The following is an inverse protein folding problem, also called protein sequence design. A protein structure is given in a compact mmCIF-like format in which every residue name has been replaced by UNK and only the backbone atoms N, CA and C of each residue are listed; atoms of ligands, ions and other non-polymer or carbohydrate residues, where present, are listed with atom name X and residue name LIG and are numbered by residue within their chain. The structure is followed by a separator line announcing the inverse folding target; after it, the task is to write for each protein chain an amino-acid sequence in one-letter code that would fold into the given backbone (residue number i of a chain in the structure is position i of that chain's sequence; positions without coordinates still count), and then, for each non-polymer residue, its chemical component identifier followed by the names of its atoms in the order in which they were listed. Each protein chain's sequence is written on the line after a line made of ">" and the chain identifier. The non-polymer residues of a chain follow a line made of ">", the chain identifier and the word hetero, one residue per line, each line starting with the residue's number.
data_IF_556163464748
#
_entry.id   IF_556163464748
#
_cell.length_a   1.000
_cell.length_b   1.000
_cell.length_c   1.000
_cell.angle_alpha   90.00
_cell.angle_beta   90.00
_cell.angle_gamma   90.00
#
_symmetry.space_group_name_H-M   'P 1'
#
loop_
_entity.id
_entity.type
_entity.pdbx_description
1 polymer ?
#
# COMPACT_ATOMS: atom_id res chain seq x y z
N UNK A 1 41.83 43.82 9.91
CA UNK A 1 40.89 43.78 11.28
C UNK A 1 39.64 44.40 10.64
N UNK A 2 39.56 45.02 10.18
CA UNK A 2 37.74 45.62 10.22
C UNK A 2 37.11 44.56 9.32
N UNK A 3 37.31 43.62 8.23
CA UNK A 3 36.45 42.75 7.84
C UNK A 3 35.90 41.74 8.68
N UNK A 4 36.71 41.46 9.77
CA UNK A 4 36.80 40.15 10.78
C UNK A 4 35.34 40.43 11.64
N UNK A 5 35.90 41.68 11.82
CA UNK A 5 34.29 42.58 13.00
C UNK A 5 33.31 42.28 12.01
N UNK A 6 32.93 42.61 10.98
CA UNK A 6 31.63 42.89 10.04
C UNK A 6 31.19 41.50 9.94
N UNK A 7 32.02 40.30 9.40
CA UNK A 7 31.86 38.78 9.33
C UNK A 7 31.29 38.25 10.74
N UNK A 8 31.47 38.54 12.51
CA UNK A 8 31.48 38.32 13.35
C UNK A 8 29.76 38.73 13.39
N UNK A 9 29.86 40.22 13.22
CA UNK A 9 28.60 40.71 13.44
C UNK A 9 27.22 40.60 12.71
N UNK A 10 28.13 39.52 11.65
CA UNK A 10 26.85 39.03 10.64
C UNK A 10 26.43 37.64 10.75
N UNK A 11 27.81 36.92 11.09
CA UNK A 11 27.05 35.62 12.23
C UNK A 11 26.31 35.51 13.18
N UNK A 12 26.25 36.79 14.01
CA UNK A 12 25.05 37.14 15.14
C UNK A 12 23.77 37.12 14.85
N UNK A 13 23.74 37.90 14.11
CA UNK A 13 22.16 38.35 13.12
C UNK A 13 22.01 36.97 12.43
N UNK A 14 22.59 35.81 12.39
CA UNK A 14 22.20 34.93 11.22
C UNK A 14 21.71 33.43 13.11
N UNK A 15 22.26 34.03 14.05
CA UNK A 15 22.10 32.62 14.94
C UNK A 15 21.06 33.02 15.34
N UNK A 16 20.06 31.56 15.35
CA UNK A 16 19.26 31.22 15.99
C UNK A 16 18.96 32.32 17.57
N UNK A 17 17.62 32.96 17.57
CA UNK A 17 16.97 33.36 18.96
C UNK A 17 17.56 32.80 20.91
N UNK A 18 18.20 33.13 21.08
CA UNK A 18 18.04 32.46 22.76
C UNK A 18 17.03 32.55 23.19
N UNK A 19 17.11 31.20 24.33
CA UNK A 19 15.89 30.99 24.93
C UNK A 19 15.18 32.26 25.77
N UNK A 20 16.09 32.78 26.11
CA UNK A 20 16.15 34.60 27.13
C UNK A 20 15.14 35.35 26.15
N UNK A 21 15.71 35.36 24.88
CA UNK A 21 15.38 36.15 24.25
C UNK A 21 14.20 36.26 23.48
N UNK A 22 13.70 35.02 23.61
CA UNK A 22 12.61 34.15 22.81
C UNK A 22 11.10 34.60 24.22
N UNK A 23 11.63 34.29 25.49
CA UNK A 23 10.93 34.96 26.70
C UNK A 23 10.72 36.04 26.84
N UNK A 24 11.54 37.48 26.83
CA UNK A 24 11.45 38.32 26.51
C UNK A 24 10.44 38.91 25.94
N UNK A 25 10.98 38.60 24.46
CA UNK A 25 9.74 39.08 23.18
C UNK A 25 8.49 38.59 22.89
N UNK A 26 7.86 37.15 23.92
CA UNK A 26 6.64 36.74 23.88
C UNK A 26 6.10 37.09 25.65
N UNK A 27 6.91 37.47 26.65
CA UNK A 27 6.19 38.20 27.63
C UNK A 27 5.39 39.05 28.25
N UNK A 28 5.00 39.90 26.71
CA UNK A 28 3.97 40.51 26.60
C UNK A 28 2.50 40.07 25.26
N UNK A 29 2.56 39.07 25.03
CA UNK A 29 1.95 38.15 24.50
C UNK A 29 0.51 37.72 25.32
N UNK A 30 -0.52 38.06 25.28
CA UNK A 30 -1.96 36.70 25.76
C UNK A 30 -1.78 35.64 25.48
N UNK A 31 -1.42 34.55 26.61
CA UNK A 31 -1.59 33.02 26.38
C UNK A 31 -3.35 33.03 24.83
N UNK A 32 -3.10 32.28 24.35
CA UNK A 32 -4.36 32.12 23.25
C UNK A 32 -4.26 31.13 22.77
N UNK A 33 -5.17 29.56 23.20
CA UNK A 33 -5.24 28.40 22.98
C UNK A 33 -4.45 27.62 23.81
N UNK A 34 -3.94 28.09 25.01
CA UNK A 34 -3.34 27.03 25.68
C UNK A 34 -4.02 25.31 26.44
N UNK A 35 -5.03 25.44 25.80
CA UNK A 35 -6.18 24.19 26.05
C UNK A 35 -5.91 23.66 24.47
N UNK A 36 -5.12 24.34 23.80
CA UNK A 36 -4.93 23.00 22.81
C UNK A 36 -3.63 22.47 23.16
N UNK A 37 -4.23 21.08 23.64
CA UNK A 37 -3.06 20.34 23.27
C UNK A 37 -2.53 19.92 22.15
N UNK A 38 -1.25 20.13 22.52
CA UNK A 38 -0.71 19.33 20.68
C UNK A 38 -1.10 18.07 20.50
N UNK A 39 -2.17 18.43 19.40
CA UNK A 39 -2.51 16.86 19.15
C UNK A 39 -1.14 16.51 18.49
N UNK A 40 -0.07 15.84 19.16
CA UNK A 40 0.87 14.98 18.87
C UNK A 40 -0.06 14.07 17.77
N UNK A 41 -0.10 14.44 16.33
CA UNK A 41 -0.34 13.68 15.55
C UNK A 41 0.57 12.54 15.07
N UNK A 42 0.99 11.58 15.63
CA UNK A 42 1.72 10.66 15.77
C UNK A 42 1.52 9.86 14.32
N UNK A 43 2.67 10.19 13.62
CA UNK A 43 2.67 9.73 12.16
C UNK A 43 2.33 8.09 12.56
N UNK A 44 2.35 7.68 13.63
CA UNK A 44 1.67 6.28 13.69
C UNK A 44 0.58 6.17 14.41
N UNK A 45 -0.28 7.43 14.04
CA UNK A 45 -1.91 7.60 14.50
C UNK A 45 -2.32 7.96 12.98
N UNK A 46 -2.05 8.25 11.92
CA UNK A 46 -2.02 8.39 10.80
C UNK A 46 -2.31 7.58 9.58
N UNK A 47 -1.29 6.71 10.06
CA UNK A 47 -1.28 5.10 9.36
C UNK A 47 -2.20 4.31 10.05
N UNK A 48 -2.66 4.66 11.22
CA UNK A 48 -3.31 3.28 11.68
C UNK A 48 -4.97 3.87 11.36
N UNK A 49 -5.24 5.30 11.38
CA UNK A 49 -6.34 6.02 10.90
C UNK A 49 -6.79 5.67 9.12
N UNK A 50 -5.60 5.62 8.42
CA UNK A 50 -5.45 5.09 7.38
C UNK A 50 -6.13 3.51 6.98
N UNK A 51 -5.49 3.13 7.32
CA UNK A 51 -5.70 1.49 7.66
C UNK A 51 -7.60 1.32 7.81
N UNK A 52 -8.24 2.08 9.15
CA UNK A 52 -9.61 2.18 9.00
C UNK A 52 -9.93 2.96 7.82
N UNK A 53 -9.79 3.89 7.32
CA UNK A 53 -9.98 4.75 6.13
C UNK A 53 -10.18 3.60 4.51
N UNK A 54 -8.97 2.89 4.44
CA UNK A 54 -8.97 1.96 3.50
C UNK A 54 -10.12 0.83 3.60
N UNK A 55 -10.10 0.11 4.91
CA UNK A 55 -11.07 -0.69 4.90
C UNK A 55 -12.79 -0.32 4.82
N UNK A 56 -12.99 1.28 5.10
CA UNK A 56 -14.30 1.51 4.49
C UNK A 56 -14.41 1.73 3.10
N UNK A 57 -13.87 2.49 2.76
CA UNK A 57 -13.50 2.71 1.31
C UNK A 57 -13.49 1.33 0.63
N UNK A 58 -12.93 0.41 0.67
CA UNK A 58 -12.68 -0.71 0.09
C UNK A 58 -14.29 -1.67 0.01
N UNK A 59 -15.00 -1.76 1.18
CA UNK A 59 -16.39 -2.02 1.37
C UNK A 59 -17.03 -1.02 0.49
N UNK A 60 -17.36 -0.13 0.65
CA UNK A 60 -18.22 1.23 -0.47
C UNK A 60 -17.68 0.42 -2.14
N UNK A 61 -16.65 0.48 -2.37
CA UNK A 61 -16.26 0.17 -3.76
C UNK A 61 -16.42 -1.25 -4.15
N UNK A 62 -16.16 -2.10 -3.56
CA UNK A 62 -16.85 -3.11 -3.57
C UNK A 62 -18.90 -2.94 -3.57
N UNK A 63 -19.17 -2.97 -3.03
CA UNK A 63 -20.66 -2.70 -3.55
C UNK A 63 -21.06 -1.43 -4.62
N UNK A 64 -20.19 -0.41 -4.68
CA UNK A 64 -20.56 0.44 -6.06
C UNK A 64 -20.30 -0.28 -7.38
N UNK A 65 -18.97 -0.87 -7.21
CA UNK A 65 -18.65 -2.30 -8.32
C UNK A 65 -19.56 -3.12 -8.42
N UNK A 66 -19.86 -3.59 -7.45
CA UNK A 66 -20.81 -4.86 -7.93
C UNK A 66 -21.98 -4.28 -8.38
N UNK A 67 -21.96 -3.47 -8.71
CA UNK A 67 -23.91 -3.01 -9.00
C UNK A 67 -23.55 -2.31 -10.87
N UNK A 68 -22.45 -3.02 -11.30
CA UNK A 68 -21.92 -2.59 -12.49
C UNK A 68 -21.56 -4.29 -13.29
N UNK A 69 -22.42 -4.12 -14.18
CA UNK A 69 -22.84 -5.61 -15.13
C UNK A 69 -21.43 -6.21 -15.59
N UNK A 70 -20.53 -5.17 -15.82
CA UNK A 70 -19.29 -5.79 -16.45
C UNK A 70 -18.08 -5.63 -15.66
N UNK A 71 -18.54 -5.25 -14.60
CA UNK A 71 -17.70 -5.27 -13.09
C UNK A 71 -16.67 -6.61 -13.32
N UNK A 72 -17.23 -7.89 -13.54
CA UNK A 72 -16.03 -9.03 -13.71
C UNK A 72 -14.91 -9.21 -14.76
N UNK A 73 -15.59 -8.55 -16.18
CA UNK A 73 -14.05 -8.21 -17.11
C UNK A 73 -13.57 -6.93 -16.87
N UNK A 74 -13.52 -6.17 -15.96
CA UNK A 74 -13.27 -5.00 -15.36
C UNK A 74 -12.17 -5.19 -14.27
N UNK A 75 -12.37 -6.45 -13.27
CA UNK A 75 -11.68 -6.82 -12.29
C UNK A 75 -10.50 -7.98 -12.89
N UNK A 76 -11.12 -8.50 -13.77
CA UNK A 76 -10.15 -9.39 -14.90
C UNK A 76 -9.06 -8.35 -15.57
N UNK A 77 -9.14 -7.32 -16.28
CA UNK A 77 -8.58 -6.55 -16.71
C UNK A 77 -7.47 -5.96 -15.96
N UNK A 78 -8.04 -5.25 -14.88
CA UNK A 78 -7.08 -4.65 -13.77
C UNK A 78 -6.17 -5.32 -13.75
N UNK A 79 -6.41 -6.56 -12.83
CA UNK A 79 -5.67 -7.83 -12.39
C UNK A 79 -4.67 -8.28 -13.55
N UNK A 80 -5.29 -8.19 -14.31
CA UNK A 80 -4.05 -8.73 -15.88
C UNK A 80 -2.68 -7.27 -16.03
N UNK A 81 -3.30 -6.32 -16.13
CA UNK A 81 -2.65 -5.07 -16.26
C UNK A 81 -2.13 -5.04 -14.83
N UNK A 82 -1.82 -4.99 -13.63
CA UNK A 82 -1.32 -4.30 -12.63
C UNK A 82 -0.06 -5.73 -12.57
N UNK A 83 -0.44 -7.33 -12.96
CA UNK A 83 0.40 -8.48 -13.11
C UNK A 83 1.16 -8.35 -13.48
N UNK A 84 1.15 -7.02 -15.33
CA UNK A 84 2.10 -7.50 -16.22
C UNK A 84 2.68 -6.19 -15.65
N UNK A 85 2.36 -5.09 -15.52
CA UNK A 85 2.96 -3.59 -14.73
C UNK A 85 3.99 -3.94 -13.53
N UNK A 86 3.67 -4.99 -12.56
CA UNK A 86 4.27 -5.41 -11.72
C UNK A 86 5.38 -6.45 -12.09
N UNK A 87 5.84 -6.94 -13.26
CA UNK A 87 6.55 -7.87 -13.91
C UNK A 87 7.49 -7.08 -14.83
N UNK A 88 6.67 -6.05 -15.26
CA UNK A 88 7.94 -4.54 -15.51
C UNK A 88 8.88 -4.02 -14.47
N UNK A 89 8.68 -4.48 -13.34
CA UNK A 89 9.45 -2.98 -12.27
C UNK A 89 10.16 -3.67 -11.50
N UNK A 90 11.54 -4.41 -12.06
CA UNK A 90 12.21 -4.94 -11.48
C UNK A 90 13.03 -3.15 -11.55
N UNK A 91 13.72 -3.02 -9.97
CA UNK A 91 14.67 -1.65 -9.92
C UNK A 91 15.60 -1.96 -10.72
N UNK A 92 15.89 -1.34 -11.49
CA UNK A 92 17.24 -0.96 -12.73
C UNK A 92 18.37 -0.85 -11.83
N UNK A 93 18.24 -0.11 -10.76
CA UNK A 93 19.49 0.25 -9.89
C UNK A 93 19.85 -1.48 -8.95
N UNK A 94 18.96 -1.78 -8.99
CA UNK A 94 19.17 -3.04 -7.92
C UNK A 94 19.29 -4.30 -8.78
N UNK A 95 18.99 -4.36 -9.69
CA UNK A 95 19.44 -5.08 -10.85
C UNK A 95 20.40 -5.44 -11.68
N UNK A 96 21.16 -3.47 -11.64
CA UNK A 96 22.26 -3.57 -12.14
C UNK A 96 23.38 -3.90 -10.80
N UNK A 97 23.37 -3.81 -9.91
CA UNK A 97 23.87 -4.10 -8.68
C UNK A 97 23.63 -6.00 -8.66
N UNK A 98 23.05 -6.58 -9.00
CA UNK A 98 22.88 -7.81 -9.02
C UNK A 98 23.67 -8.55 -10.21
N UNK A 99 23.54 -7.55 -11.46
CA UNK A 99 24.46 -7.88 -12.84
C UNK A 99 25.76 -7.62 -12.91
N UNK A 100 25.95 -6.27 -11.97
CA UNK A 100 27.82 -6.22 -11.50
C UNK A 100 28.34 -7.25 -11.00
N UNK A 101 27.13 -7.63 -9.83
CA UNK A 101 28.26 -9.23 -9.33
C UNK A 101 28.70 -10.10 -9.76
N UNK A 102 28.22 -10.39 -10.82
CA UNK A 102 27.95 -11.24 -12.32
C UNK A 102 26.62 -12.08 -11.78
N UNK A 103 25.51 -12.14 -11.41
CA UNK A 103 23.93 -12.67 -11.78
C UNK A 103 23.84 -12.18 -12.88
N UNK A 104 23.12 -13.74 -13.30
CA UNK A 104 22.61 -13.29 -14.47
C UNK A 104 20.82 -12.23 -14.71
N UNK A 105 20.95 -11.60 -15.28
CA UNK A 105 19.84 -10.32 -15.45
C UNK A 105 18.69 -11.39 -15.32
N UNK A 106 18.16 -12.12 -15.82
CA UNK A 106 16.76 -12.73 -15.83
C UNK A 106 16.69 -13.39 -14.56
N UNK A 107 17.59 -13.86 -13.89
CA UNK A 107 18.06 -14.62 -12.40
C UNK A 107 17.90 -13.57 -11.27
N UNK A 108 18.77 -12.11 -11.46
CA UNK A 108 18.72 -11.40 -10.75
C UNK A 108 17.48 -10.54 -10.66
N UNK A 109 16.50 -10.48 -11.64
CA UNK A 109 15.22 -9.72 -11.74
C UNK A 109 13.88 -10.91 -11.19
N UNK A 110 14.16 -12.22 -11.40
CA UNK A 110 13.58 -13.17 -10.72
C UNK A 110 13.49 -13.11 -8.69
N UNK A 111 15.37 -13.15 -8.57
CA UNK A 111 15.29 -12.88 -7.17
C UNK A 111 14.87 -11.92 -6.58
N UNK A 112 14.89 -10.59 -7.23
CA UNK A 112 14.51 -9.11 -6.98
C UNK A 112 13.08 -9.56 -6.36
N UNK A 113 12.07 -9.64 -7.48
CA UNK A 113 11.05 -9.58 -7.46
C UNK A 113 10.48 -10.52 -6.32
N UNK A 114 10.78 -12.00 -5.86
CA UNK A 114 10.81 -12.82 -4.91
C UNK A 114 11.21 -12.03 -3.30
N UNK A 115 12.18 -11.20 -3.66
CA UNK A 115 12.47 -10.83 -2.12
C UNK A 115 12.21 -9.34 -2.25
N UNK A 116 11.01 -8.57 -2.43
CA UNK A 116 10.71 -7.51 -2.41
C UNK A 116 11.43 -6.20 -2.78
N UNK A 117 12.26 -6.59 -4.32
CA UNK A 117 13.32 -5.42 -4.40
C UNK A 117 14.35 -5.25 -3.47
N UNK A 118 14.34 -5.99 -2.59
CA UNK A 118 15.87 -5.48 -1.59
C UNK A 118 16.88 -7.04 -2.28
N UNK A 119 18.15 -5.40 -2.89
CA UNK A 119 19.20 -6.40 -3.24
C UNK A 119 19.99 -7.63 -2.24
N UNK A 120 20.05 -7.35 -0.80
CA UNK A 120 20.64 -8.13 0.04
C UNK A 120 20.27 -9.43 0.23
N UNK A 121 18.92 -9.48 -0.07
CA UNK A 121 17.80 -10.37 0.31
C UNK A 121 17.61 -11.15 -1.56
N UNK A 122 17.66 -10.80 -2.06
CA UNK A 122 17.80 -11.14 -3.55
C UNK A 122 18.68 -11.81 -3.40
N UNK A 123 20.02 -11.45 -3.13
CA UNK A 123 21.27 -12.04 -3.27
C UNK A 123 21.31 -13.20 -2.72
N UNK A 124 21.01 -13.79 -0.92
CA UNK A 124 20.64 -14.39 -0.58
C UNK A 124 19.78 -15.74 -1.09
N UNK A 125 19.30 -15.15 -1.99
CA UNK A 125 18.00 -16.05 -2.56
C UNK A 125 18.92 -16.57 -3.89
N UNK A 126 19.79 -16.01 -4.25
CA UNK A 126 20.14 -15.98 -5.66
C UNK A 126 21.79 -17.29 -5.46
N UNK A 127 21.79 -17.11 -4.34
CA UNK A 127 23.39 -18.56 -3.65
C UNK A 127 22.67 -19.30 -3.50
N UNK A 128 21.55 -19.45 -2.60
CA UNK A 128 20.69 -20.66 -2.16
C UNK A 128 20.44 -21.52 -3.39
N UNK A 129 19.77 -20.74 -4.39
CA UNK A 129 19.26 -21.59 -5.59
C UNK A 129 20.40 -21.29 -6.53
N UNK A 130 21.80 -20.75 -6.12
CA UNK A 130 22.90 -20.91 -7.38
C UNK A 130 22.81 -22.55 -8.40
N UNK A 131 22.43 -23.52 -7.93
CA UNK A 131 22.86 -24.68 -8.74
C UNK A 131 21.40 -25.12 -9.09
N UNK A 132 20.85 -24.63 -9.28
CA UNK A 132 19.18 -24.80 -9.90
C UNK A 132 19.17 -24.43 -11.21
N UNK A 133 19.21 -25.82 -12.59
CA UNK A 133 19.32 -25.13 -14.03
C UNK A 133 17.61 -24.47 -14.31
N UNK A 134 16.64 -25.00 -13.41
CA UNK A 134 15.44 -25.16 -13.71
C UNK A 134 15.12 -23.52 -13.83
N UNK A 135 15.48 -22.94 -12.58
CA UNK A 135 15.73 -20.91 -12.62
C UNK A 135 15.74 -20.52 -13.93
N UNK A 136 16.57 -20.99 -14.40
CA UNK A 136 16.71 -19.96 -15.83
C UNK A 136 15.83 -20.34 -16.99
N UNK A 137 15.05 -21.21 -16.66
CA UNK A 137 14.13 -21.37 -17.47
C UNK A 137 13.00 -20.12 -17.83
N UNK A 138 12.67 -19.48 -19.19
CA UNK A 138 11.72 -18.66 -19.04
C UNK A 138 10.68 -19.30 -18.69
N UNK A 139 10.14 -17.65 -17.59
CA UNK A 139 8.34 -18.06 -17.85
C UNK A 139 7.25 -18.75 -18.71
N UNK A 140 6.76 -19.51 -18.40
CA UNK A 140 5.74 -19.93 -19.40
C UNK A 140 4.47 -18.61 -19.74
N UNK A 141 4.73 -17.95 -21.01
CA UNK A 141 3.62 -17.10 -21.03
C UNK A 141 4.26 -16.17 -22.30
N UNK A 142 5.73 -15.63 -22.73
CA UNK A 142 6.62 -15.50 -23.60
C UNK A 142 6.28 -16.01 -24.90
N UNK A 143 5.26 -16.41 -25.07
CA UNK A 143 5.20 -17.30 -26.76
C UNK A 143 4.15 -16.08 -27.22
N UNK A 144 5.01 -15.13 -28.27
CA UNK A 144 3.89 -13.98 -29.32
C UNK A 144 3.63 -15.68 -30.35
N UNK A 145 1.83 -15.24 -30.60
CA UNK A 145 1.73 -16.14 -31.77
C UNK A 145 1.55 -15.11 -33.27
N UNK A 146 2.51 -15.31 -33.92
CA UNK A 146 3.04 -14.59 -35.48
C UNK A 146 2.82 -15.89 -35.89
N UNK A 147 1.65 -16.27 -36.50
CA UNK A 147 2.14 -16.86 -38.35
C UNK A 147 1.25 -17.83 -38.48
N UNK A 148 -0.08 -18.25 -38.27
CA UNK A 148 -0.97 -19.63 -39.34
C UNK A 148 -2.24 -18.63 -39.23
N UNK A 149 -2.31 -18.48 -40.95
CA UNK A 149 -3.83 -18.18 -40.90
C UNK A 149 -4.44 -19.42 -41.47
N UNK A 150 -5.29 -20.08 -42.23
CA UNK A 150 -7.19 -19.43 -42.02
C UNK A 150 -7.77 -21.10 -42.14
N UNK A 151 -9.23 -20.85 -41.71
CA UNK A 151 -10.17 -20.78 -42.59
C UNK A 151 -11.36 -21.37 -41.83
N UNK A 152 -12.30 -20.67 -42.28
CA UNK A 152 -13.83 -21.14 -42.68
C UNK A 152 -14.71 -21.34 -41.41
N UNK A 153 -15.99 -20.32 -41.14
CA UNK A 153 -16.75 -21.40 -40.26
C UNK A 153 -17.96 -21.71 -41.42
N UNK A 154 -18.94 -22.44 -40.68
CA UNK A 154 -20.18 -21.44 -40.88
C UNK A 154 -21.13 -22.04 -40.04
N UNK A 155 -22.40 -20.93 -39.72
CA UNK A 155 -23.21 -20.83 -39.31
C UNK A 155 -23.93 -21.68 -38.83
N UNK A 156 -24.71 -21.47 -37.58
CA UNK A 156 -26.15 -22.13 -37.37
C UNK A 156 -26.87 -21.67 -36.20
N UNK A 157 -27.98 -20.36 -36.55
CA UNK A 157 -28.74 -19.94 -35.44
C UNK A 157 -30.32 -20.71 -35.37
N UNK A 158 -31.28 -19.99 -34.93
CA UNK A 158 -31.43 -20.18 -33.78
C UNK A 158 -32.96 -21.17 -32.79
N UNK A 159 -33.10 -21.46 -31.53
CA UNK A 159 -34.08 -21.44 -30.96
C UNK A 159 -34.34 -21.89 -29.63
N UNK A 160 -34.65 -20.88 -28.80
CA UNK A 160 -35.34 -20.91 -27.74
C UNK A 160 -35.48 -22.10 -26.73
N UNK A 161 -35.27 -21.39 -25.66
CA UNK A 161 -36.66 -21.92 -24.07
C UNK A 161 -35.54 -21.33 -23.04
N UNK A 162 -36.79 -20.31 -22.50
CA UNK A 162 -35.58 -19.55 -20.95
C UNK A 162 -36.07 -20.72 -20.35
N UNK A 163 -35.07 -19.92 -18.95
CA UNK A 163 -35.89 -19.94 -17.52
C UNK A 163 -34.71 -18.62 -16.86
N UNK A 164 -34.76 -18.71 -16.25
CA UNK A 164 -34.22 -16.99 -15.52
C UNK A 164 -33.32 -17.48 -14.18
N UNK A 165 -31.51 -17.58 -14.81
CA UNK A 165 -30.91 -17.74 -13.58
C UNK A 165 -29.50 -16.91 -14.29
N UNK A 166 -29.94 -15.60 -14.61
CA UNK A 166 -28.50 -14.83 -14.93
C UNK A 166 -27.99 -13.73 -14.21
N UNK A 167 -28.59 -13.40 -13.10
CA UNK A 167 -28.41 -12.24 -12.35
C UNK A 167 -27.33 -12.71 -11.16
N UNK A 168 -27.09 -13.89 -10.52
CA UNK A 168 -26.30 -14.90 -9.41
C UNK A 168 -25.30 -14.74 -10.05
N UNK A 169 -24.38 -15.68 -11.03
CA UNK A 169 -23.36 -16.43 -11.16
C UNK A 169 -22.62 -15.04 -11.26
N UNK A 170 -22.88 -13.99 -11.99
CA UNK A 170 -21.59 -12.68 -12.25
C UNK A 170 -21.55 -12.46 -11.10
N UNK A 171 -22.00 -12.65 -9.71
CA UNK A 171 -22.65 -11.95 -8.50
C UNK A 171 -21.66 -13.07 -7.68
N UNK A 172 -22.08 -13.91 -7.94
CA UNK A 172 -21.12 -14.92 -6.99
C UNK A 172 -19.39 -15.07 -7.72
N UNK A 173 -19.66 -14.83 -8.89
CA UNK A 173 -17.54 -14.59 -9.59
C UNK A 173 -17.24 -13.31 -8.79
N UNK A 174 -17.99 -12.37 -8.99
CA UNK A 174 -17.43 -11.22 -8.27
C UNK A 174 -17.43 -11.46 -6.41
N UNK A 175 -18.11 -11.94 -6.07
CA UNK A 175 -17.43 -12.31 -4.77
C UNK A 175 -16.71 -13.30 -4.64
N UNK A 176 -16.15 -14.51 -5.26
CA UNK A 176 -15.30 -14.94 -5.28
C UNK A 176 -14.02 -14.52 -5.68
N UNK A 177 -13.86 -13.40 -6.58
CA UNK A 177 -13.31 -12.69 -6.83
C UNK A 177 -12.73 -11.78 -5.96
N UNK A 178 -13.97 -11.04 -5.23
CA UNK A 178 -13.15 -10.44 -4.07
C UNK A 178 -12.46 -11.19 -2.82
N UNK A 179 -13.16 -12.34 -2.33
CA UNK A 179 -12.54 -13.20 -1.68
C UNK A 179 -11.01 -13.92 -2.35
N UNK A 180 -10.71 -13.89 -3.47
CA UNK A 180 -9.82 -14.49 -3.72
C UNK A 180 -8.16 -13.22 -3.73
N UNK A 181 -8.60 -11.69 -4.16
CA UNK A 181 -8.52 -10.63 -3.87
C UNK A 181 -7.80 -10.23 -2.22
N UNK A 182 -9.22 -10.64 -1.26
CA UNK A 182 -8.63 -11.00 -0.06
C UNK A 182 -7.87 -11.56 0.63
N UNK A 183 -7.74 -12.63 -0.11
CA UNK A 183 -7.09 -14.11 0.05
C UNK A 183 -5.39 -13.95 0.06
N UNK A 184 -5.59 -13.54 -1.46
CA UNK A 184 -3.98 -13.06 -2.37
C UNK A 184 -3.22 -11.98 -1.08
N UNK A 185 -4.10 -11.45 -0.93
CA UNK A 185 -3.47 -9.64 -0.19
C UNK A 185 -3.32 -9.94 1.41
N UNK A 186 -3.85 -11.46 1.98
CA UNK A 186 -3.83 -11.59 3.57
C UNK A 186 -2.51 -10.79 4.12
N UNK A 187 -2.32 -10.52 4.96
CA UNK A 187 -1.29 -9.55 5.66
C UNK A 187 -0.21 -11.00 5.36
N UNK A 188 1.04 -10.82 5.41
CA UNK A 188 1.71 -11.64 5.22
C UNK A 188 3.10 -10.86 6.16
N UNK A 189 2.97 -11.78 7.10
CA UNK A 189 4.50 -11.54 8.21
C UNK A 189 5.82 -11.80 7.86
N UNK A 190 6.61 -11.13 7.99
CA UNK A 190 8.14 -11.07 7.48
C UNK A 190 8.41 -12.47 8.36
N UNK A 191 9.11 -13.44 7.41
CA UNK A 191 9.62 -14.57 8.30
C UNK A 191 10.65 -14.34 8.80
N UNK A 192 11.37 -13.79 8.47
CA UNK A 192 12.33 -13.13 9.92
C UNK A 192 12.32 -12.30 11.24
N UNK A 193 11.45 -11.50 10.58
CA UNK A 193 11.23 -11.34 11.99
C UNK A 193 10.45 -11.70 12.57
N UNK A 194 9.36 -12.99 12.33
CA UNK A 194 8.57 -13.98 12.99
C UNK A 194 9.76 -14.47 14.00
N UNK A 195 10.73 -15.23 12.77
CA UNK A 195 11.80 -16.32 13.82
C UNK A 195 12.11 -15.69 15.00
N UNK A 196 12.76 -14.36 14.79
CA UNK A 196 13.56 -13.51 15.81
C UNK A 196 12.88 -13.32 16.87
N UNK A 197 11.82 -12.66 16.67
CA UNK A 197 10.54 -12.35 18.23
C UNK A 197 10.17 -14.08 18.53
N UNK A 198 9.89 -14.94 17.75
CA UNK A 198 9.68 -16.28 18.53
C UNK A 198 11.24 -16.82 19.19
N UNK A 199 12.34 -16.55 18.80
CA UNK A 199 13.78 -16.82 19.14
C UNK A 199 13.78 -16.03 20.91
N UNK A 200 13.00 -14.53 21.01
CA UNK A 200 13.14 -13.98 22.18
C UNK A 200 11.57 -14.70 22.97
N UNK A 201 11.31 -15.82 23.05
CA UNK A 201 9.89 -16.49 23.85
C UNK A 201 8.81 -15.73 23.50
N UNK A 202 8.63 -15.49 22.58
CA UNK A 202 7.03 -14.90 22.21
C UNK A 202 6.38 -16.00 21.53
N UNK A 203 5.18 -15.75 21.67
CA UNK A 203 4.56 -16.72 21.03
C UNK A 203 4.03 -16.12 19.30
N UNK A 204 3.83 -17.57 18.50
CA UNK A 204 4.13 -16.85 16.91
C UNK A 204 2.74 -16.04 16.59
N UNK A 205 1.49 -16.56 17.64
CA UNK A 205 0.32 -15.57 17.21
C UNK A 205 0.33 -14.20 17.68
N UNK A 206 1.05 -14.10 18.56
CA UNK A 206 1.23 -12.47 19.17
C UNK A 206 2.30 -11.91 18.67
N UNK A 207 3.31 -12.91 17.92
CA UNK A 207 3.98 -12.42 16.72
C UNK A 207 3.15 -11.70 16.05
N UNK A 208 2.77 -12.68 15.24
CA UNK A 208 1.94 -12.38 13.92
C UNK A 208 0.81 -11.07 14.20
N UNK A 209 0.45 -11.14 15.55
CA UNK A 209 -0.46 -9.96 15.86
C UNK A 209 0.48 -8.38 15.63
N UNK A 210 1.14 -8.56 16.23
CA UNK A 210 2.53 -7.45 16.66
C UNK A 210 2.90 -6.94 15.39
N UNK A 211 3.34 -7.83 14.06
CA UNK A 211 4.12 -7.66 13.20
C UNK A 211 2.86 -7.05 12.19
N UNK A 212 1.56 -7.61 12.51
CA UNK A 212 0.49 -7.20 11.59
C UNK A 212 -0.16 -5.45 11.87
N UNK A 213 0.01 -5.50 13.33
CA UNK A 213 -0.18 -4.11 13.71
C UNK A 213 0.62 -2.72 13.53
N UNK A 214 2.17 -3.44 13.49
CA UNK A 214 3.26 -2.59 13.20
C UNK A 214 3.92 -2.79 11.99
N UNK A 215 3.24 -3.46 10.95
CA UNK A 215 3.60 -3.55 9.36
C UNK A 215 4.92 -4.29 9.04
N UNK A 216 4.92 -4.72 9.91
CA UNK A 216 6.15 -5.75 9.67
C UNK A 216 7.83 -5.07 10.27
N UNK A 217 7.09 -4.03 11.22
CA UNK A 217 8.31 -3.37 11.69
C UNK A 217 8.58 -4.25 12.98
N UNK A 218 9.81 -5.40 12.90
CA UNK A 218 10.36 -5.73 14.36
C UNK A 218 10.22 -4.79 15.38
N UNK A 219 11.08 -4.08 15.39
CA UNK A 219 11.32 -3.31 16.78
C UNK A 219 9.89 -2.76 17.22
N UNK A 220 9.49 -1.94 16.58
CA UNK A 220 7.85 -1.48 16.92
C UNK A 220 6.87 -3.01 17.56
N UNK A 221 7.03 -3.85 17.01
CA UNK A 221 6.22 -5.19 17.13
C UNK A 221 6.96 -5.47 18.36
N UNK A 222 8.18 -5.47 18.62
CA UNK A 222 8.78 -5.86 19.60
C UNK A 222 8.36 -5.26 21.12
N UNK A 223 8.08 -3.94 20.63
CA UNK A 223 7.52 -2.60 21.46
C UNK A 223 5.89 -2.97 21.61
N UNK A 224 5.42 -3.16 21.00
CA UNK A 224 3.99 -3.73 21.20
C UNK A 224 3.81 -4.82 22.17
N UNK A 225 4.59 -6.25 21.58
CA UNK A 225 4.70 -7.19 22.61
C UNK A 225 5.12 -6.86 24.03
N UNK A 226 6.00 -5.87 24.25
CA UNK A 226 6.39 -5.77 25.71
C UNK A 226 5.16 -4.67 26.30
N UNK A 227 4.47 -3.92 25.95
CA UNK A 227 3.75 -2.96 25.98
C UNK A 227 2.35 -3.35 26.34
N UNK A 228 1.13 -2.64 26.21
CA UNK A 228 -0.07 -2.53 26.75
C UNK A 228 -0.91 -3.20 25.79
N UNK A 229 -0.20 -3.40 24.47
CA UNK A 229 -0.56 -4.54 22.85
C UNK A 229 -1.92 -3.56 22.51
N UNK A 230 -1.82 -2.43 22.40
CA UNK A 230 -2.79 -1.18 21.75
C UNK A 230 -1.91 -0.13 20.71
N UNK A 231 -2.38 -0.39 19.34
CA UNK A 231 -4.14 -0.67 19.11
C UNK A 231 -3.93 -2.24 19.16
N UNK A 232 -5.46 -2.77 19.30
CA UNK A 232 -5.87 -3.94 18.89
C UNK A 232 -6.29 -4.34 17.58
N UNK A 233 -5.20 -5.53 17.22
CA UNK A 233 -5.48 -6.32 15.73
C UNK A 233 -7.15 -6.13 15.24
N UNK A 234 -7.89 -6.14 16.03
CA UNK A 234 -9.49 -6.37 15.87
C UNK A 234 -9.85 -4.70 15.26
N UNK A 235 -9.14 -4.32 15.90
CA UNK A 235 -9.83 -2.35 16.12
C UNK A 235 -9.44 -2.60 14.64
N UNK A 236 -7.79 -2.58 14.05
CA UNK A 236 -7.83 -2.08 12.51
C UNK A 236 -8.34 -2.95 11.50
N UNK A 237 -9.03 -3.83 12.15
CA UNK A 237 -10.19 -4.23 10.84
C UNK A 237 -10.95 -3.94 10.75
N UNK A 238 -11.72 -2.82 11.79
CA UNK A 238 -12.92 -2.22 11.70
C UNK A 238 -12.28 -0.90 11.08
N UNK A 239 -13.79 -0.73 10.38
CA UNK A 239 -13.42 0.86 9.43
C UNK A 239 -13.94 1.85 10.08
N UNK A 240 -14.14 2.94 9.41
CA UNK A 240 -14.00 4.22 10.21
C UNK A 240 -15.98 3.92 10.46
N UNK A 241 -16.67 4.65 11.38
CA UNK A 241 -17.91 5.23 11.63
C UNK A 241 -18.47 5.39 10.51
N UNK A 242 -19.77 5.16 9.70
CA UNK A 242 -20.39 5.54 8.38
C UNK A 242 -20.91 7.07 8.75
N UNK A 243 -21.02 7.68 10.00
CA UNK A 243 -21.59 8.78 10.01
C UNK A 243 -20.26 9.75 10.91
N UNK A 244 -19.33 8.88 10.77
CA UNK A 244 -18.04 10.13 10.79
C UNK A 244 -18.08 11.11 9.85
N UNK A 245 -17.73 12.40 10.47
CA UNK A 245 -18.05 13.66 9.60
C UNK A 245 -16.25 13.52 8.55
N UNK A 246 -15.36 12.84 9.03
CA UNK A 246 -14.47 12.47 7.70
C UNK A 246 -14.97 11.40 6.90
N UNK A 247 -15.55 10.70 7.24
CA UNK A 247 -15.72 9.56 6.01
C UNK A 247 -17.25 10.48 5.55
N UNK A 248 -17.97 10.91 5.85
CA UNK A 248 -18.72 11.61 4.99
C UNK A 248 -17.86 12.58 3.79
N UNK A 249 -17.26 13.27 4.69
CA UNK A 249 -15.95 14.13 3.81
C UNK A 249 -15.69 13.70 2.69
N UNK A 250 -15.38 12.55 2.92
CA UNK A 250 -14.47 11.71 1.86
C UNK A 250 -15.62 11.55 0.87
N UNK A 251 -16.65 10.81 1.32
CA UNK A 251 -17.67 9.99 0.56
C UNK A 251 -18.48 11.46 -0.94
N UNK A 252 -18.68 12.37 -0.03
CA UNK A 252 -18.92 13.78 -0.67
C UNK A 252 -18.13 14.07 -1.65
N UNK A 253 -16.66 13.50 -2.06
CA UNK A 253 -16.06 13.98 -2.37
C UNK A 253 -16.14 13.66 -4.07
N UNK A 254 -16.27 14.42 -5.21
CA UNK A 254 -16.40 13.66 -6.55
C UNK A 254 -14.92 12.95 -7.11
N UNK A 255 -13.70 13.40 -6.51
CA UNK A 255 -13.24 12.42 -7.28
C UNK A 255 -12.84 11.68 -6.59
N UNK A 256 -13.25 11.52 -5.49
CA UNK A 256 -12.74 9.86 -4.36
C UNK A 256 -14.08 8.64 -5.32
N UNK A 257 -15.55 9.80 -5.32
CA UNK A 257 -16.53 9.04 -6.19
C UNK A 257 -16.29 8.43 -7.34
N UNK A 258 -16.18 9.05 -8.18
CA UNK A 258 -15.29 8.39 -9.51
C UNK A 258 -14.15 7.35 -9.18
N UNK A 259 -13.03 8.07 -8.66
CA UNK A 259 -12.09 6.57 -8.02
C UNK A 259 -12.65 5.10 -7.50
N UNK A 260 -14.06 5.39 -6.66
CA UNK A 260 -14.01 4.22 -5.69
C UNK A 260 -15.27 3.22 -6.61
N UNK A 261 -15.40 3.82 -7.86
CA UNK A 261 -16.42 3.09 -9.52
C UNK A 261 -15.35 2.59 -10.19
N UNK A 262 -13.77 2.53 -10.12
CA UNK A 262 -12.80 2.01 -10.93
C UNK A 262 -12.02 0.59 -9.90
N UNK A 263 -12.29 0.06 -10.77
CA UNK A 263 -11.64 -1.54 -10.03
C UNK A 263 -9.83 -1.49 -9.80
N UNK A 264 -9.14 -0.47 -10.44
CA UNK A 264 -7.84 -0.16 -10.38
C UNK A 264 -7.42 0.32 -9.23
N UNK A 265 -8.17 1.31 -9.04
CA UNK A 265 -8.75 2.43 -7.59
C UNK A 265 -8.71 0.68 -6.06
N UNK A 266 -9.82 0.24 -6.29
CA UNK A 266 -9.91 -0.23 -5.65
C UNK A 266 -8.93 -1.58 -5.41
N UNK A 267 -7.89 -2.06 -6.13
CA UNK A 267 -6.83 -3.31 -6.09
C UNK A 267 -5.69 -2.14 -5.22
N UNK A 268 -5.64 -1.15 -5.77
CA UNK A 268 -4.65 -0.02 -4.84
C UNK A 268 -4.37 0.16 -3.42
N UNK A 269 -6.45 0.27 -3.01
CA UNK A 269 -6.66 0.17 -1.85
C UNK A 269 -6.38 -0.80 -0.97
N UNK A 270 -6.46 -2.04 -1.39
CA UNK A 270 -5.91 -3.87 -1.07
C UNK A 270 -4.22 -3.56 -1.22
N UNK A 271 -4.11 -3.31 -2.29
CA UNK A 271 -2.52 -3.09 -2.10
C UNK A 271 -2.03 -2.31 -0.97
N UNK A 272 -2.67 -1.24 -0.80
CA UNK A 272 -2.31 0.02 0.10
C UNK A 272 -2.46 -0.62 1.86
N UNK A 273 -3.01 -1.46 1.81
CA UNK A 273 -3.89 -1.95 3.18
C UNK A 273 -3.06 -3.24 3.69
N UNK A 274 -2.63 -4.03 2.45
CA UNK A 274 -1.52 -4.77 2.93
C UNK A 274 -0.22 -4.40 3.19
N UNK A 275 0.19 -3.65 2.49
CA UNK A 275 1.72 -2.79 2.82
C UNK A 275 2.03 -1.28 2.60
N UNK A 276 1.40 -0.44 3.67
CA UNK A 276 1.54 1.14 3.70
C UNK A 276 2.52 1.90 2.88
N UNK A 277 3.81 0.92 2.78
CA UNK A 277 5.33 1.32 2.08
C UNK A 277 4.79 1.44 0.70
N UNK A 278 3.97 0.65 -0.32
CA UNK A 278 3.18 0.95 -1.04
C UNK A 278 2.35 1.72 -1.84
N UNK A 279 1.94 2.97 -0.42
CA UNK A 279 1.14 4.26 -0.62
C UNK A 279 1.63 5.12 -1.54
N UNK A 280 3.22 5.03 -1.25
CA UNK A 280 3.80 6.55 -2.37
C UNK A 280 3.86 5.92 -3.89
N UNK A 281 3.89 4.86 -4.10
CA UNK A 281 3.57 4.43 -5.47
C UNK A 281 2.71 4.97 -5.64
N UNK A 282 1.28 4.40 -5.16
CA UNK A 282 -0.30 4.50 -6.19
C UNK A 282 -0.21 6.25 -5.95
N UNK A 283 0.14 6.92 -4.83
CA UNK A 283 0.48 8.75 -4.82
C UNK A 283 0.86 8.44 -6.11
N UNK A 284 1.60 8.33 -6.88
CA UNK A 284 2.57 8.78 -8.09
C UNK A 284 1.85 7.87 -9.61
N UNK A 285 0.68 7.05 -9.22
CA UNK A 285 -0.21 6.69 -10.08
C UNK A 285 -0.90 7.76 -10.93
N UNK A 286 -1.14 7.82 -12.02
CA UNK A 286 -2.12 8.89 -12.83
C UNK A 286 -3.83 8.87 -12.67
N UNK A 287 -4.17 7.84 -12.20
CA UNK A 287 -5.42 7.06 -12.40
C UNK A 287 -5.69 7.24 -10.59
N UNK A 288 -5.29 6.74 -10.25
CA UNK A 288 -5.22 6.35 -8.48
C UNK A 288 -4.31 7.70 -7.67
N UNK A 289 -3.01 8.17 -8.05
CA UNK A 289 -2.97 9.24 -7.28
C UNK A 289 -4.15 10.52 -6.56
N UNK A 290 -4.37 10.75 -7.77
CA UNK A 290 -5.39 12.33 -7.35
C UNK A 290 -6.73 11.43 -6.38
N UNK A 291 -7.01 10.13 -6.46
CA UNK A 291 -7.64 9.88 -4.99
C UNK A 291 -6.74 9.79 -3.74
N UNK A 292 -6.47 8.97 -3.54
CA UNK A 292 -5.26 8.75 -2.63
C UNK A 292 -4.85 10.09 -1.58
N UNK A 293 -4.50 11.10 -2.83
CA UNK A 293 -3.85 12.69 -2.35
C UNK A 293 -5.01 13.27 -1.99
N UNK A 294 -6.26 13.27 -2.17
CA UNK A 294 -7.71 13.90 -1.93
C UNK A 294 -7.95 13.41 -0.63
N UNK A 295 -7.70 12.11 -0.23
CA UNK A 295 -8.34 11.50 0.87
C UNK A 295 -7.31 11.92 1.88
N UNK A 296 -6.22 11.59 1.51
CA UNK A 296 -5.07 12.41 2.02
C UNK A 296 -5.22 14.14 3.02
N UNK A 297 -5.49 14.55 1.87
CA UNK A 297 -5.75 16.29 2.37
C UNK A 297 -7.60 16.26 2.79
N UNK A 298 -8.38 15.61 3.07
CA UNK A 298 -9.52 15.88 3.87
C UNK A 298 -9.17 15.46 4.98
N UNK A 299 -8.39 13.84 5.08
CA UNK A 299 -7.76 13.52 6.79
C UNK A 299 -6.83 14.58 7.60
N UNK A 300 -6.45 15.32 6.94
CA UNK A 300 -5.69 16.13 7.08
C UNK A 300 -6.14 17.81 7.28
N UNK A 301 -6.95 18.05 6.95
CA UNK A 301 -8.25 19.18 7.04
C UNK A 301 -8.93 19.02 8.43
N UNK A 302 -9.30 18.02 8.50
CA UNK A 302 -10.30 17.90 9.84
C UNK A 302 -9.84 17.47 11.04
N UNK A 303 -8.52 16.52 10.53
CA UNK A 303 -7.68 16.52 11.92
C UNK A 303 -6.87 17.77 12.58
N UNK A 304 -6.75 18.89 11.68
CA UNK A 304 -6.22 19.71 11.78
C UNK A 304 -7.53 21.56 12.42
N UNK A 305 -8.25 20.98 12.53
CA UNK A 305 -10.23 21.34 12.94
C UNK A 305 -10.43 21.80 13.71
#
# INVERSE_FOLDING_TARGET
>A
MADVSAEEKKKQEQKAPDREAIYRATASVPPHNMDRAEVQTNIRDFQTELRKILVSLIEVAQKLLALNPDAVELFKKANAMLDEEEDGRVDEAALRQLTEMGFPETRAAKALRLNHMSVPQAMEWLIEHAEDPTVDAPLPGQASPEGAQAEAAPEASPEAAGASTGDEEPRDELTEIFKKIRRKREFRADARAVISLMEMGFDEKEVMDALRVNNNQQNAACEWLLGDRKPSPEELDKGIDPDSPLFQAILDNPVVQLGLTNPKTLLAFEDMLENPLNSSQWMNDPETGPVVLQISRIFQTLNRA
#
